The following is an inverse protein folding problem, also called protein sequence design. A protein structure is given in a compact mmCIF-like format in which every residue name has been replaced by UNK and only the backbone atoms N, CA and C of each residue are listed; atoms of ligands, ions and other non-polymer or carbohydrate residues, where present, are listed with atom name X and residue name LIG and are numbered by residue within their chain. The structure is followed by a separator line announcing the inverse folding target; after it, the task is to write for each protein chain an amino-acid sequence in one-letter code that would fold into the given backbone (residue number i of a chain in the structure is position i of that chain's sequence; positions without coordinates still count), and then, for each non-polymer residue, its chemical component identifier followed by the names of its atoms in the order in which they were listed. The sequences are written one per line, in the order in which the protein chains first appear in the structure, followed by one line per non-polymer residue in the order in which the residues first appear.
data_IF_647640889106
#
_entry.id   IF_647640889106
#
_cell.length_a   1.000
_cell.length_b   1.000
_cell.length_c   1.000
_cell.angle_alpha   90.00
_cell.angle_beta   90.00
_cell.angle_gamma   90.00
#
_symmetry.space_group_name_H-M   'P 1'
#
loop_
_entity.id
_entity.type
_entity.pdbx_description
1 polymer ?
#
# COMPACT_ATOMS: atom_id res chain seq x y z
N UNK A 1 -15.80 23.45 28.60
CA UNK A 1 -15.38 21.85 29.08
C UNK A 1 -15.59 20.63 28.01
N UNK A 2 -13.74 20.23 27.56
CA UNK A 2 -14.39 18.92 27.14
C UNK A 2 -15.22 17.65 27.42
N UNK A 3 -15.62 17.07 26.36
CA UNK A 3 -16.53 16.08 26.93
C UNK A 3 -15.67 14.88 27.23
N UNK A 4 -16.15 14.54 28.46
CA UNK A 4 -15.39 13.26 29.17
C UNK A 4 -15.67 11.93 28.01
N UNK A 5 -14.97 11.40 27.43
CA UNK A 5 -15.06 10.19 26.73
C UNK A 5 -14.19 9.10 27.77
N UNK A 6 -15.16 7.87 28.14
CA UNK A 6 -14.68 6.82 29.06
C UNK A 6 -14.85 5.61 28.09
N UNK A 7 -13.57 4.57 28.59
CA UNK A 7 -13.70 3.10 27.81
C UNK A 7 -13.78 3.39 26.14
N UNK A 8 -12.66 3.91 25.62
CA UNK A 8 -12.16 3.56 24.55
C UNK A 8 -11.16 2.84 24.45
N UNK A 9 -10.86 1.37 23.46
CA UNK A 9 -9.59 1.19 23.57
C UNK A 9 -8.67 2.28 22.84
N UNK A 10 -8.81 2.84 22.59
CA UNK A 10 -7.51 4.13 22.14
C UNK A 10 -7.02 4.46 23.25
N UNK A 11 -7.30 4.80 24.93
CA UNK A 11 -7.31 5.53 25.59
C UNK A 11 -5.82 4.99 25.93
N UNK A 12 -5.96 3.36 26.40
CA UNK A 12 -4.80 2.65 26.71
C UNK A 12 -3.35 3.07 26.01
N UNK A 13 -3.82 2.84 24.66
CA UNK A 13 -2.80 3.14 24.00
C UNK A 13 -2.13 4.74 23.67
N UNK A 14 -2.71 5.76 24.62
CA UNK A 14 -2.65 6.87 24.32
C UNK A 14 -1.74 6.89 25.64
N UNK A 15 -2.22 5.75 26.81
CA UNK A 15 -1.06 6.12 28.17
C UNK A 15 0.18 5.65 28.01
N UNK A 16 0.15 4.54 26.84
CA UNK A 16 0.96 3.86 26.62
C UNK A 16 2.71 4.56 26.01
N UNK A 17 1.57 5.14 24.46
CA UNK A 17 2.39 5.92 23.89
C UNK A 17 3.15 7.47 24.81
N UNK A 18 2.88 8.14 25.64
CA UNK A 18 2.95 8.79 26.64
C UNK A 18 3.84 8.51 27.28
N UNK A 19 4.11 7.41 28.17
CA UNK A 19 4.91 6.54 28.93
C UNK A 19 6.23 6.31 28.41
N UNK A 20 6.12 6.00 26.92
CA UNK A 20 7.40 5.50 25.90
C UNK A 20 7.88 6.30 25.19
N UNK A 21 7.04 7.79 25.23
CA UNK A 21 7.86 8.77 23.97
C UNK A 21 7.69 8.29 22.92
N UNK A 22 6.93 7.37 22.59
CA UNK A 22 6.44 6.75 21.35
C UNK A 22 5.59 6.94 20.28
N UNK A 23 5.18 8.16 19.51
CA UNK A 23 4.40 8.23 18.79
C UNK A 23 3.58 7.31 17.77
N UNK A 24 4.70 6.33 17.43
CA UNK A 24 4.37 5.58 16.29
C UNK A 24 3.12 4.84 16.95
N UNK A 25 2.91 4.31 18.19
CA UNK A 25 2.26 3.58 18.77
C UNK A 25 0.61 3.92 18.82
N UNK A 26 0.21 5.02 18.71
CA UNK A 26 -0.77 5.82 18.40
C UNK A 26 -0.94 6.38 16.91
N UNK A 27 0.00 6.56 16.05
CA UNK A 27 -0.09 7.06 14.51
C UNK A 27 -0.95 6.39 13.79
N UNK A 28 -1.31 4.91 13.86
CA UNK A 28 -1.88 4.26 12.68
C UNK A 28 -3.15 4.79 13.17
N UNK A 29 -3.61 4.44 14.77
CA UNK A 29 -5.08 3.83 15.08
C UNK A 29 -5.64 5.51 15.52
N UNK A 30 -5.28 6.50 16.36
CA UNK A 30 -5.53 7.83 16.59
C UNK A 30 -6.20 8.58 15.39
N UNK A 31 -5.85 8.97 14.04
CA UNK A 31 -6.55 9.88 13.17
C UNK A 31 -7.51 9.21 12.87
N UNK A 32 -7.50 8.11 12.25
CA UNK A 32 -8.70 6.58 12.20
C UNK A 32 -10.16 6.94 13.11
N UNK A 33 -9.76 6.86 14.33
CA UNK A 33 -10.24 6.76 15.51
C UNK A 33 -10.88 8.09 15.18
N UNK A 34 -10.84 9.33 15.38
CA UNK A 34 -11.07 10.60 15.39
C UNK A 34 -11.79 11.34 14.09
N UNK A 35 -11.59 10.44 12.82
CA UNK A 35 -11.83 10.89 11.87
C UNK A 35 -13.57 9.83 12.04
N UNK A 36 -13.69 8.96 12.32
CA UNK A 36 -14.72 7.89 12.99
C UNK A 36 -15.73 8.51 13.43
N UNK A 37 -15.55 9.21 14.76
CA UNK A 37 -15.93 10.42 15.54
C UNK A 37 -16.94 11.42 14.62
N UNK A 38 -15.89 11.91 13.99
CA UNK A 38 -16.35 13.37 12.88
C UNK A 38 -17.57 12.44 12.34
N UNK A 39 -16.90 11.35 11.47
CA UNK A 39 -18.67 10.94 10.51
C UNK A 39 -20.07 10.52 10.64
N UNK A 40 -19.47 9.49 12.66
CA UNK A 40 -20.87 9.81 13.24
C UNK A 40 -21.76 10.99 13.38
N UNK A 41 -21.39 12.11 13.93
CA UNK A 41 -21.67 13.38 14.23
C UNK A 41 -21.90 14.25 12.65
N UNK A 42 -21.66 13.84 11.53
CA UNK A 42 -21.22 14.93 10.30
C UNK A 42 -21.70 14.10 9.33
N UNK A 43 -22.16 14.17 7.97
CA UNK A 43 -22.35 14.10 6.71
C UNK A 43 -21.07 13.70 6.32
N UNK A 44 -20.30 12.90 6.17
CA UNK A 44 -18.95 13.26 5.21
C UNK A 44 -18.43 12.31 4.21
N UNK A 45 -17.88 12.31 3.09
CA UNK A 45 -17.71 11.31 2.00
C UNK A 45 -16.94 10.36 2.61
N UNK A 46 -16.48 8.89 2.10
CA UNK A 46 -15.81 8.43 2.35
C UNK A 46 -14.24 9.22 1.71
N UNK A 47 -14.08 10.06 0.61
CA UNK A 47 -12.59 10.32 0.15
C UNK A 47 -13.26 11.88 1.19
N UNK A 48 -13.68 12.31 1.58
CA UNK A 48 -13.58 13.03 2.76
C UNK A 48 -12.84 12.86 4.14
N UNK A 49 -13.16 11.56 4.16
CA UNK A 49 -12.70 10.89 5.40
C UNK A 49 -11.49 10.51 5.82
N UNK A 50 -11.05 9.77 4.02
CA UNK A 50 -9.66 9.36 4.03
C UNK A 50 -8.72 11.03 3.89
N UNK A 51 -9.55 11.91 3.17
CA UNK A 51 -8.54 13.30 3.07
C UNK A 51 -8.24 13.72 4.53
N UNK A 52 -9.20 13.59 5.40
CA UNK A 52 -9.01 13.63 6.79
C UNK A 52 -8.59 13.61 7.78
N UNK A 53 -8.20 11.93 7.21
CA UNK A 53 -6.85 11.02 8.03
C UNK A 53 -5.19 11.78 7.20
N UNK A 54 -5.36 12.02 6.52
CA UNK A 54 -4.48 12.30 5.84
C UNK A 54 -3.76 14.28 6.59
N UNK A 55 -4.59 14.87 6.36
CA UNK A 55 -5.25 16.30 6.66
C UNK A 55 -4.72 16.32 8.43
N UNK A 56 -5.40 15.14 9.29
CA UNK A 56 -4.87 14.97 10.84
C UNK A 56 -3.14 14.80 10.92
N UNK A 57 -2.87 13.58 10.13
CA UNK A 57 -1.49 13.35 9.78
C UNK A 57 -0.44 14.02 9.67
N UNK A 58 -0.36 15.01 8.81
CA UNK A 58 0.31 16.10 8.55
C UNK A 58 0.80 16.95 9.79
N UNK A 59 -0.40 17.30 10.99
CA UNK A 59 -0.33 17.73 11.89
C UNK A 59 0.33 17.14 12.91
N UNK A 60 0.16 16.10 13.04
CA UNK A 60 0.14 14.80 14.10
C UNK A 60 0.88 15.20 15.31
N UNK A 61 2.20 16.05 14.98
CA UNK A 61 3.11 15.85 15.50
C UNK A 61 3.04 17.13 16.73
N UNK A 62 2.39 18.34 15.98
CA UNK A 62 1.80 19.36 16.42
C UNK A 62 0.49 18.82 17.21
N UNK A 63 -0.21 18.21 17.17
CA UNK A 63 -1.56 18.19 17.61
C UNK A 63 -0.85 17.07 18.81
N UNK A 64 0.04 16.23 18.43
CA UNK A 64 0.31 15.39 19.85
C UNK A 64 0.85 16.16 21.00
N UNK A 65 1.99 17.13 20.27
CA UNK A 65 2.45 18.23 21.45
C UNK A 65 1.06 18.94 22.54
N UNK A 66 0.30 19.58 21.96
CA UNK A 66 -0.42 20.34 22.10
C UNK A 66 -1.48 19.58 23.01
N UNK A 67 -1.62 17.85 22.86
CA UNK A 67 -2.30 17.18 23.42
C UNK A 67 -2.08 16.81 24.82
N UNK A 68 -0.40 17.15 25.33
CA UNK A 68 0.06 16.73 26.33
C UNK A 68 -0.01 17.60 27.55
N UNK A 69 -0.72 19.04 27.16
CA UNK A 69 -0.98 19.91 28.15
C UNK A 69 -2.60 19.44 28.77
N UNK A 70 -2.80 18.29 28.30
CA UNK A 70 -4.34 18.02 28.86
C UNK A 70 -4.43 17.09 29.63
N UNK A 71 -4.95 16.82 30.70
CA UNK A 71 -5.36 15.21 31.56
C UNK A 71 -5.67 14.37 30.76
N UNK A 72 -5.51 12.91 31.21
CA UNK A 72 -5.95 12.05 30.11
C UNK A 72 -7.28 11.86 30.34
N UNK A 73 -7.64 12.10 31.42
CA UNK A 73 -9.37 11.79 31.33
C UNK A 73 -10.35 12.88 30.07
N UNK A 74 -9.49 13.86 29.87
CA UNK A 74 -9.97 15.15 28.67
C UNK A 74 -9.22 14.92 27.43
N UNK A 75 -8.27 14.03 27.22
CA UNK A 75 -7.39 13.57 26.26
C UNK A 75 -7.91 13.99 24.77
N UNK A 76 -9.19 12.49 25.04
CA UNK A 76 -10.17 12.35 23.82
C UNK A 76 -10.69 13.79 23.45
N UNK A 77 -11.53 13.97 24.00
CA UNK A 77 -11.87 15.25 24.65
C UNK A 77 -11.31 16.57 23.35
N UNK A 78 -9.91 16.43 23.47
CA UNK A 78 -9.60 17.12 22.51
C UNK A 78 -8.76 16.67 21.24
N UNK A 79 -8.99 15.40 21.12
CA UNK A 79 -8.67 15.13 19.85
C UNK A 79 -10.32 15.13 19.03
N UNK A 80 -11.32 14.58 19.21
CA UNK A 80 -12.04 14.91 18.62
C UNK A 80 -12.51 16.03 18.58
N UNK A 81 -12.22 17.03 19.07
CA UNK A 81 -12.74 18.53 19.15
C UNK A 81 -11.92 19.17 18.23
N UNK A 82 -10.50 18.68 18.05
CA UNK A 82 -9.70 19.21 17.27
C UNK A 82 -9.61 18.50 15.87
N UNK A 83 -10.23 17.69 15.07
CA UNK A 83 -10.63 17.12 14.41
C UNK A 83 -11.87 17.78 13.76
N UNK A 84 -12.77 17.91 14.80
CA UNK A 84 -14.04 18.69 14.01
C UNK A 84 -13.66 20.26 14.36
N UNK A 85 -12.57 21.24 14.49
CA UNK A 85 -12.07 22.06 14.22
C UNK A 85 -11.23 22.08 12.46
N UNK A 86 -10.90 21.04 12.30
CA UNK A 86 -9.86 20.68 11.15
C UNK A 86 -10.76 20.75 10.09
N UNK A 87 -11.83 19.73 10.01
CA UNK A 87 -13.23 19.91 9.36
C UNK A 87 -13.20 21.20 9.21
N UNK A 88 -14.15 21.88 10.60
CA UNK A 88 -14.71 22.93 10.09
C UNK A 88 -13.64 24.40 9.36
N UNK A 89 -12.46 24.35 9.99
CA UNK A 89 -11.53 25.25 8.98
C UNK A 89 -11.27 25.04 7.33
N UNK A 90 -11.65 23.48 7.28
CA UNK A 90 -11.41 23.13 5.75
C UNK A 90 -12.41 23.32 5.09
N UNK A 91 -13.85 23.62 5.20
CA UNK A 91 -15.02 24.13 5.01
C UNK A 91 -15.28 25.57 4.79
N UNK A 92 -14.75 26.48 5.71
CA UNK A 92 -14.71 27.85 5.93
C UNK A 92 -13.46 28.56 4.96
N UNK A 93 -12.53 28.11 4.47
CA UNK A 93 -11.71 28.31 3.36
C UNK A 93 -11.86 27.87 2.10
N UNK A 94 -12.74 28.46 1.84
CA UNK A 94 -12.96 28.34 -0.15
C UNK A 94 -12.10 28.88 -0.53
N UNK A 95 -10.59 28.68 -0.21
CA UNK A 95 -9.51 29.28 -0.88
C UNK A 95 -8.75 27.70 -0.54
N UNK A 96 -8.44 27.56 -1.71
CA UNK A 96 -7.19 26.37 -1.59
C UNK A 96 -5.87 26.76 -0.63
N UNK A 97 -5.55 25.98 0.40
CA UNK A 97 -4.66 26.43 1.19
C UNK A 97 -3.54 26.25 0.07
N UNK A 98 -2.12 26.98 0.56
CA UNK A 98 -0.89 26.98 -0.27
C UNK A 98 0.03 26.05 0.33
N UNK A 99 -0.71 24.60 1.25
CA UNK A 99 0.05 23.53 1.55
C UNK A 99 0.65 22.47 0.35
N UNK A 100 -0.41 22.48 -0.76
CA UNK A 100 0.28 22.28 -2.08
C UNK A 100 1.77 22.59 -2.68
N UNK A 101 1.88 23.54 -2.60
CA UNK A 101 3.54 24.14 -2.77
C UNK A 101 4.78 23.08 -2.18
N UNK A 102 4.40 23.13 -0.80
CA UNK A 102 5.36 22.47 -0.36
C UNK A 102 5.85 20.81 -0.37
N UNK A 103 4.58 20.10 -0.73
CA UNK A 103 4.70 18.98 -1.31
C UNK A 103 5.12 19.16 -2.63
N UNK A 104 5.23 20.12 -3.99
CA UNK A 104 5.47 20.32 -4.63
C UNK A 104 7.07 20.67 -5.10
N UNK A 105 7.24 21.77 -3.92
CA UNK A 105 8.69 21.93 -3.70
C UNK A 105 9.89 20.53 -3.47
N UNK A 106 8.98 19.57 -2.71
CA UNK A 106 9.92 18.62 -2.24
C UNK A 106 10.53 17.46 -3.93
N UNK A 107 9.45 17.92 -4.84
CA UNK A 107 9.74 17.10 -6.26
C UNK A 107 10.40 18.14 -7.51
N UNK A 108 10.90 19.30 -6.46
CA UNK A 108 11.39 20.71 -7.92
C UNK A 108 13.26 20.17 -7.14
N UNK A 109 13.46 18.92 -7.98
CA UNK A 109 15.35 19.05 -8.25
C UNK A 109 15.66 18.86 -9.93
N UNK A 110 16.09 19.64 -9.99
CA UNK A 110 16.93 19.62 -11.51
C UNK A 110 18.18 18.92 -11.78
N UNK A 111 18.55 17.90 -11.22
CA UNK A 111 18.90 16.83 -11.44
C UNK A 111 18.66 15.82 -11.57
N UNK A 112 19.47 14.73 -12.72
CA UNK A 112 19.07 13.78 -13.12
C UNK A 112 18.86 12.60 -11.67
N UNK A 113 17.62 12.50 -11.63
CA UNK A 113 17.25 10.85 -10.55
C UNK A 113 17.97 9.30 -10.97
N UNK A 114 19.43 9.71 -11.59
CA UNK A 114 20.20 8.56 -11.07
C UNK A 114 19.76 8.39 -10.08
N UNK A 115 19.67 6.81 -10.07
CA UNK A 115 19.57 5.82 -8.57
C UNK A 115 19.11 6.22 -7.35
N UNK A 116 17.53 6.50 -7.60
CA UNK A 116 16.80 6.04 -6.98
C UNK A 116 16.71 4.19 -6.87
N UNK A 117 17.58 3.55 -6.15
CA UNK A 117 17.21 1.92 -6.72
C UNK A 117 15.62 1.60 -6.59
N UNK A 118 15.15 0.85 -7.46
CA UNK A 118 14.60 0.74 -7.35
C UNK A 118 13.48 0.35 -5.74
N UNK A 119 12.63 1.30 -4.67
CA UNK A 119 12.33 0.43 -3.38
C UNK A 119 12.48 -1.01 -3.88
N UNK A 120 13.08 -1.60 -2.86
CA UNK A 120 12.92 -2.30 -2.25
C UNK A 120 11.78 -2.86 -1.65
N UNK A 121 10.78 -3.20 -2.32
CA UNK A 121 9.80 -3.34 -1.75
C UNK A 121 9.47 -4.79 -1.34
N UNK A 122 10.62 -5.64 -0.75
CA UNK A 122 10.95 -7.37 -0.84
C UNK A 122 11.33 -7.05 0.34
N UNK A 123 11.97 -6.44 1.27
CA UNK A 123 12.78 -6.45 2.48
C UNK A 123 12.27 -6.09 4.08
N UNK A 124 10.81 -5.28 3.82
CA UNK A 124 10.47 -5.31 5.10
C UNK A 124 9.68 -6.21 5.36
N UNK A 125 9.85 -7.52 6.37
CA UNK A 125 8.88 -7.80 6.73
C UNK A 125 7.63 -8.46 5.96
N UNK A 126 7.96 -9.04 4.95
CA UNK A 126 6.76 -9.01 3.44
C UNK A 126 5.70 -10.16 4.07
N UNK A 127 4.49 -9.76 4.90
CA UNK A 127 3.78 -10.64 5.52
C UNK A 127 3.15 -11.57 4.23
N UNK A 128 3.37 -11.58 3.14
CA UNK A 128 3.22 -12.44 1.88
C UNK A 128 4.53 -13.81 2.28
N UNK A 129 5.84 -13.37 2.52
CA UNK A 129 7.26 -14.19 2.68
C UNK A 129 6.76 -15.65 3.86
N UNK A 130 6.26 -15.22 5.27
CA UNK A 130 5.79 -15.86 6.11
C UNK A 130 4.48 -16.25 5.67
N UNK A 131 3.16 -15.65 4.82
CA UNK A 131 2.42 -16.95 4.27
C UNK A 131 2.40 -17.83 3.75
N UNK A 132 3.36 -17.51 2.52
CA UNK A 132 4.28 -18.63 1.43
C UNK A 132 4.63 -19.98 2.02
N UNK A 133 4.84 -19.91 3.35
CA UNK A 133 6.45 -20.76 4.09
C UNK A 133 4.83 -21.44 4.90
N UNK A 134 4.10 -21.19 5.31
CA UNK A 134 2.48 -22.19 5.54
C UNK A 134 2.36 -22.63 4.53
N UNK A 135 2.67 -22.88 2.83
CA UNK A 135 2.16 -23.42 1.84
C UNK A 135 2.78 -24.53 1.88
N UNK A 136 2.20 -25.94 1.26
CA UNK A 136 3.06 -26.38 0.62
C UNK A 136 3.74 -26.29 -0.28
N UNK A 137 5.55 -26.70 -0.38
CA UNK A 137 6.12 -26.47 -0.78
C UNK A 137 6.10 -26.35 -2.53
N UNK A 138 5.46 -27.50 -3.05
CA UNK A 138 5.34 -27.27 -4.58
C UNK A 138 4.10 -25.71 -4.89
N UNK A 139 3.17 -25.83 -3.67
CA UNK A 139 2.08 -24.66 -4.20
C UNK A 139 2.81 -23.49 -4.11
N UNK A 140 3.78 -23.39 -3.18
CA UNK A 140 4.65 -21.74 -3.01
C UNK A 140 5.35 -21.70 -4.23
N UNK A 141 5.87 -22.83 -4.75
CA UNK A 141 6.74 -22.54 -5.65
C UNK A 141 6.06 -22.11 -6.85
N UNK A 142 4.78 -22.67 -7.02
CA UNK A 142 3.93 -22.42 -8.05
C UNK A 142 3.47 -21.25 -8.19
N UNK A 143 3.02 -20.48 -7.03
CA UNK A 143 2.74 -19.38 -6.71
C UNK A 143 4.27 -18.13 -7.26
N UNK A 144 5.03 -18.46 -6.77
CA UNK A 144 6.20 -17.70 -6.82
C UNK A 144 6.66 -17.57 -8.46
N UNK A 145 6.86 -18.74 -8.95
CA UNK A 145 6.23 -18.34 -10.67
C UNK A 145 5.50 -17.76 -11.51
N UNK A 146 4.74 -17.85 -10.59
CA UNK A 146 3.15 -17.43 -11.59
C UNK A 146 2.86 -15.58 -11.11
N UNK A 147 3.81 -15.37 -9.81
CA UNK A 147 3.18 -13.77 -9.92
C UNK A 147 4.89 -13.09 -9.14
N UNK A 148 5.59 -13.99 -9.68
CA UNK A 148 7.04 -13.42 -9.25
C UNK A 148 7.38 -12.97 -7.65
N UNK A 149 7.04 -14.11 -6.80
CA UNK A 149 6.95 -13.90 -5.52
C UNK A 149 8.61 -14.36 -4.85
N UNK A 150 8.93 -13.06 -3.71
CA UNK A 150 10.52 -13.75 -2.85
C UNK A 150 10.20 -15.30 -2.22
N UNK A 151 11.09 -15.73 -3.36
CA UNK A 151 11.37 -17.09 -2.49
C UNK A 151 12.52 -17.36 -1.67
N UNK A 152 12.17 -17.73 -0.27
CA UNK A 152 13.50 -18.50 0.66
C UNK A 152 14.40 -19.15 -0.26
N UNK A 153 15.62 -19.42 0.76
CA UNK A 153 16.47 -20.29 0.21
C UNK A 153 16.78 -21.71 0.19
N UNK A 154 15.80 -22.07 0.71
CA UNK A 154 14.86 -23.74 0.91
C UNK A 154 14.04 -23.60 -0.37
N UNK A 155 13.23 -22.62 -1.10
CA UNK A 155 12.33 -22.87 -1.92
C UNK A 155 13.36 -22.74 -3.21
N UNK A 156 14.25 -21.75 -3.45
CA UNK A 156 15.44 -22.01 -4.27
C UNK A 156 15.38 -23.13 -4.86
N UNK A 157 16.24 -23.50 -3.79
CA UNK A 157 17.53 -25.03 -3.62
C UNK A 157 16.34 -25.75 -4.02
N UNK A 158 14.99 -25.83 -3.91
CA UNK A 158 13.88 -26.89 -4.87
C UNK A 158 13.50 -26.38 -6.29
N UNK A 159 13.74 -25.05 -6.52
CA UNK A 159 13.60 -24.56 -7.77
C UNK A 159 14.92 -25.52 -8.61
N UNK A 160 16.30 -25.57 -8.20
CA UNK A 160 17.32 -25.56 -8.80
C UNK A 160 17.52 -27.39 -8.84
N UNK A 161 16.26 -28.00 -7.80
CA UNK A 161 16.56 -29.19 -8.02
C UNK A 161 15.51 -29.32 -9.34
N UNK A 162 14.59 -28.90 -9.06
CA UNK A 162 13.38 -29.45 -10.12
C UNK A 162 14.03 -28.58 -11.97
N UNK A 163 14.66 -27.91 -12.09
CA UNK A 163 15.06 -27.29 -13.34
C UNK A 163 16.10 -28.21 -13.36
N UNK A 164 17.22 -28.50 -12.48
CA UNK A 164 18.26 -30.13 -13.13
C UNK A 164 17.27 -31.33 -13.42
N UNK A 165 16.36 -31.70 -12.71
CA UNK A 165 15.91 -33.07 -12.72
C UNK A 165 14.61 -32.81 -14.31
N UNK A 166 14.56 -31.34 -14.76
CA UNK A 166 13.90 -31.64 -15.77
C UNK A 166 15.07 -31.18 -17.09
N UNK A 167 16.17 -31.13 -16.84
CA UNK A 167 17.58 -30.57 -17.57
C UNK A 167 16.88 -29.01 -18.34
N UNK A 168 16.62 -28.51 -17.80
CA UNK A 168 16.38 -26.70 -18.02
C UNK A 168 18.14 -25.70 -17.64
N UNK A 169 18.22 -25.56 -18.47
CA UNK A 169 19.66 -24.32 -18.46
C UNK A 169 19.34 -23.92 -16.97
N UNK A 170 20.14 -23.50 -16.10
CA UNK A 170 19.82 -22.71 -14.99
C UNK A 170 20.13 -21.13 -15.24
N UNK A 171 21.02 -20.65 -16.00
CA UNK A 171 21.77 -19.04 -15.87
C UNK A 171 20.71 -19.20 -16.89
N UNK A 172 20.54 -19.84 -18.32
CA UNK A 172 19.37 -19.44 -19.50
C UNK A 172 17.88 -19.27 -18.48
N UNK A 173 17.40 -19.87 -17.75
CA UNK A 173 16.06 -19.37 -17.06
C UNK A 173 16.33 -18.46 -16.28
N UNK A 174 17.22 -18.35 -15.62
CA UNK A 174 17.34 -16.98 -14.50
C UNK A 174 17.69 -15.38 -15.43
N UNK A 175 18.44 -15.45 -16.91
CA UNK A 175 18.49 -14.15 -17.33
C UNK A 175 17.36 -14.28 -18.08
N UNK A 176 16.25 -15.01 -18.29
CA UNK A 176 14.70 -15.29 -19.30
C UNK A 176 13.60 -14.52 -18.27
N UNK A 177 14.22 -15.01 -16.36
CA UNK A 177 13.19 -14.33 -15.76
C UNK A 177 13.42 -13.02 -15.95
N UNK A 178 15.07 -12.47 -15.50
CA UNK A 178 15.26 -11.14 -15.34
C UNK A 178 15.16 -10.24 -16.58
N UNK A 179 15.06 -10.69 -17.61
CA UNK A 179 14.38 -10.05 -18.99
C UNK A 179 12.87 -9.72 -18.74
N UNK A 180 12.08 -10.29 -18.24
CA UNK A 180 10.95 -10.24 -18.54
C UNK A 180 10.30 -9.35 -17.17
N UNK A 181 11.35 -9.64 -15.66
CA UNK A 181 11.41 -8.70 -14.45
C UNK A 181 11.60 -7.55 -15.52
N UNK A 182 12.32 -7.21 -16.29
CA UNK A 182 13.03 -5.59 -16.93
C UNK A 182 11.77 -5.35 -17.26
N UNK A 183 11.28 -6.17 -18.76
CA UNK A 183 10.44 -5.20 -19.13
C UNK A 183 8.69 -4.80 -18.53
N UNK A 184 8.74 -6.00 -17.63
CA UNK A 184 7.30 -5.36 -16.51
C UNK A 184 7.78 -4.28 -15.93
N UNK A 185 8.69 -3.84 -15.59
CA UNK A 185 9.31 -2.73 -14.83
C UNK A 185 9.28 -1.78 -15.43
N UNK A 186 9.28 -1.61 -16.53
CA UNK A 186 9.40 -0.46 -17.98
C UNK A 186 8.10 -0.13 -18.44
N UNK A 187 6.82 -1.50 -18.57
CA UNK A 187 5.84 -0.89 -18.51
C UNK A 187 4.90 -0.45 -17.08
N UNK A 188 5.16 -1.00 -15.98
CA UNK A 188 5.28 0.01 -14.88
C UNK A 188 5.69 1.21 -14.47
N UNK A 189 6.72 1.19 -14.75
CA UNK A 189 7.22 2.89 -14.73
C UNK A 189 6.70 3.95 -15.82
N UNK A 190 6.19 3.32 -17.48
CA UNK A 190 5.57 4.40 -18.22
C UNK A 190 4.04 4.62 -17.52
N UNK A 191 3.14 3.43 -17.13
CA UNK A 191 2.00 3.61 -16.52
C UNK A 191 1.68 4.63 -15.28
N UNK A 192 3.04 4.18 -14.24
CA UNK A 192 3.22 5.02 -12.92
C UNK A 192 3.62 6.61 -13.55
N UNK A 193 4.41 6.77 -14.42
CA UNK A 193 4.47 8.19 -15.15
C UNK A 193 3.20 8.70 -15.48
N UNK A 194 2.25 7.92 -16.23
CA UNK A 194 1.06 8.57 -16.82
C UNK A 194 0.01 8.73 -15.66
N UNK A 195 -0.32 8.19 -14.34
CA UNK A 195 -0.69 8.53 -13.26
C UNK A 195 -0.80 9.73 -12.24
N UNK A 196 0.81 9.86 -12.63
CA UNK A 196 1.49 10.95 -12.32
C UNK A 196 1.25 12.38 -13.46
N UNK A 197 1.35 11.93 -14.79
CA UNK A 197 0.60 13.19 -15.19
C UNK A 197 -0.85 14.03 -15.43
N UNK A 198 -1.63 12.79 -14.89
CA UNK A 198 -2.80 13.07 -14.60
C UNK A 198 -3.26 13.48 -13.24
N UNK A 199 -2.37 13.23 -12.31
CA UNK A 199 -2.43 13.61 -10.95
C UNK A 199 -2.21 15.14 -10.93
N UNK A 200 -1.17 15.88 -11.51
CA UNK A 200 -0.20 17.26 -11.87
C UNK A 200 -1.59 17.64 -12.49
N UNK A 201 -2.27 17.12 -13.46
CA UNK A 201 -3.22 18.27 -14.16
C UNK A 201 -4.68 18.31 -13.61
N UNK A 202 -4.84 17.36 -12.34
CA UNK A 202 -6.02 17.55 -11.77
C UNK A 202 -5.86 18.45 -10.52
N UNK A 203 -4.57 18.42 -10.17
CA UNK A 203 -4.07 19.99 -9.37
C UNK A 203 -4.36 21.25 -9.94
N UNK A 204 -3.98 21.33 -11.45
CA UNK A 204 -3.94 22.11 -12.14
C UNK A 204 -4.42 22.73 -12.38
N UNK A 205 -5.78 22.05 -12.76
CA UNK A 205 -7.37 22.36 -13.54
C UNK A 205 -8.07 22.99 -12.06
N UNK A 206 -8.70 24.44 -12.19
CA UNK A 206 -9.65 24.70 -11.91
C UNK A 206 -11.31 24.11 -12.30
N UNK A 207 -11.33 24.46 -13.66
CA UNK A 207 -12.44 24.05 -14.10
C UNK A 207 -13.08 22.78 -13.89
N UNK A 208 -14.05 22.71 -13.14
CA UNK A 208 -14.62 20.80 -12.45
C UNK A 208 -15.33 20.27 -13.77
N UNK A 209 -15.51 20.49 -14.98
CA UNK A 209 -15.49 19.58 -15.67
C UNK A 209 -14.02 18.95 -16.55
N UNK A 210 -13.21 19.63 -16.53
CA UNK A 210 -11.75 19.14 -16.71
C UNK A 210 -11.43 18.37 -16.11
N UNK A 211 -11.64 18.76 -14.31
CA UNK A 211 -10.93 17.91 -13.00
C UNK A 211 -12.18 16.44 -13.31
N UNK A 212 -12.98 16.57 -14.17
CA UNK A 212 -14.00 15.04 -13.73
C UNK A 212 -13.60 14.26 -14.84
N UNK A 213 -13.17 14.76 -15.85
CA UNK A 213 -12.10 14.29 -17.09
C UNK A 213 -10.76 13.39 -16.73
N UNK A 214 -9.84 14.29 -16.16
CA UNK A 214 -8.56 13.95 -15.96
C UNK A 214 -9.15 12.61 -14.50
N UNK A 215 -9.50 12.82 -13.74
CA UNK A 215 -10.11 12.14 -12.71
C UNK A 215 -10.26 10.09 -13.31
N UNK A 216 -11.23 10.53 -14.23
CA UNK A 216 -11.71 9.42 -15.07
C UNK A 216 -10.22 9.29 -15.79
N UNK A 217 -9.94 10.01 -16.55
CA UNK A 217 -8.06 9.17 -16.73
C UNK A 217 -7.35 8.38 -16.47
N UNK A 218 -7.08 9.15 -15.08
CA UNK A 218 -6.33 8.96 -13.70
C UNK A 218 -6.73 7.47 -13.35
N UNK A 219 -8.14 6.88 -12.94
CA UNK A 219 -8.75 6.01 -12.87
C UNK A 219 -8.51 4.60 -13.79
N UNK A 220 -8.46 4.61 -15.14
CA UNK A 220 -7.96 3.88 -16.26
C UNK A 220 -6.67 3.49 -16.21
N UNK A 221 -5.48 4.71 -15.66
CA UNK A 221 -4.16 4.71 -15.88
C UNK A 221 -4.14 3.25 -14.69
N UNK A 222 -4.33 4.03 -13.74
CA UNK A 222 -4.47 3.16 -12.11
C UNK A 222 -4.97 1.90 -12.07
N UNK A 223 -6.03 1.32 -12.97
CA UNK A 223 -6.71 0.02 -13.39
C UNK A 223 -5.78 -0.73 -14.17
N UNK A 224 -5.26 -0.43 -15.07
CA UNK A 224 -4.36 -0.63 -16.00
C UNK A 224 -3.24 -1.27 -15.44
N UNK A 225 -2.50 -0.15 -14.18
CA UNK A 225 -1.14 -0.62 -13.74
C UNK A 225 -1.25 -1.47 -12.54
N UNK A 226 -2.58 -1.90 -12.26
CA UNK A 226 -3.15 -3.01 -11.12
C UNK A 226 -3.05 -4.04 -12.00
N UNK A 227 -3.61 -3.86 -13.06
CA UNK A 227 -3.71 -5.32 -14.06
C UNK A 227 -2.43 -5.60 -14.73
N UNK A 228 -1.45 -5.02 -14.43
CA UNK A 228 0.13 -5.46 -14.91
C UNK A 228 0.66 -5.98 -14.13
N UNK A 229 0.66 -5.61 -12.68
CA UNK A 229 1.32 -5.85 -11.22
C UNK A 229 0.48 -7.64 -11.04
N UNK A 230 -0.72 -7.72 -11.57
CA UNK A 230 -1.10 -8.80 -11.35
C UNK A 230 -1.49 -10.28 -12.44
N UNK A 231 -0.26 -9.24 -13.53
CA UNK A 231 -0.27 -10.12 -14.70
C UNK A 231 0.62 -11.72 -14.31
N UNK A 232 0.83 -12.39 -14.76
CA UNK A 232 1.28 -13.99 -14.56
C UNK A 232 2.82 -13.69 -15.43
N UNK A 233 3.79 -14.29 -14.61
CA UNK A 233 5.31 -14.03 -15.44
C UNK A 233 5.40 -15.27 -15.93
N UNK A 234 5.40 -16.49 -15.68
CA UNK A 234 5.07 -18.00 -16.16
C UNK A 234 3.60 -18.21 -16.75
N UNK A 235 3.76 -18.74 -17.61
CA UNK A 235 2.11 -19.42 -17.46
C UNK A 235 1.46 -20.31 -17.34
N UNK A 236 0.84 -21.14 -17.23
CA UNK A 236 0.57 -22.42 -16.49
C UNK A 236 1.46 -23.95 -17.21
N UNK A 237 1.62 -23.37 -18.64
CA UNK A 237 2.72 -24.59 -19.51
C UNK A 237 4.00 -24.35 -18.97
N UNK A 238 4.62 -22.97 -19.03
CA UNK A 238 5.76 -22.66 -18.80
C UNK A 238 6.16 -23.62 -17.25
N UNK A 239 5.52 -22.91 -16.59
CA UNK A 239 5.49 -23.40 -14.67
C UNK A 239 5.24 -25.17 -14.78
N UNK A 240 4.13 -25.59 -15.33
CA UNK A 240 4.05 -27.38 -15.84
C UNK A 240 5.55 -27.70 -16.49
N UNK A 241 6.06 -27.55 -17.33
CA UNK A 241 7.39 -27.76 -17.43
C UNK A 241 8.60 -27.73 -16.92
N UNK A 242 9.20 -26.63 -16.20
CA UNK A 242 10.06 -26.10 -15.17
C UNK A 242 9.85 -27.33 -13.55
N UNK A 243 8.76 -27.36 -13.56
CA UNK A 243 8.72 -28.36 -12.42
C UNK A 243 8.43 -29.34 -12.43
N UNK A 244 8.53 -30.08 -14.02
CA UNK A 244 8.03 -31.75 -13.95
C UNK A 244 6.39 -31.64 -13.82
N UNK A 245 5.68 -30.99 -13.62
CA UNK A 245 4.21 -31.73 -12.98
C UNK A 245 3.32 -31.21 -14.47
N UNK A 246 1.98 -32.09 -14.13
CA UNK A 246 1.22 -31.46 -15.14
C UNK A 246 0.15 -29.91 -15.28
N UNK A 247 -0.33 -30.12 -15.82
CA UNK A 247 -1.24 -28.45 -16.43
C UNK A 247 -2.31 -27.90 -14.97
N UNK A 248 -2.70 -29.76 -15.04
CA UNK A 248 -3.94 -29.54 -13.92
C UNK A 248 -3.27 -29.73 -12.94
N UNK A 249 -2.11 -30.19 -12.38
CA UNK A 249 -1.69 -29.96 -11.02
C UNK A 249 -1.22 -28.76 -10.63
N UNK A 250 -0.94 -27.94 -11.97
CA UNK A 250 -0.69 -26.40 -11.69
C UNK A 250 -1.64 -25.69 -11.46
N UNK A 251 -2.91 -25.98 -11.66
CA UNK A 251 -4.21 -25.19 -11.80
C UNK A 251 -4.48 -25.72 -10.34
N UNK A 252 -4.55 -26.98 -9.86
CA UNK A 252 -4.61 -27.84 -8.28
C UNK A 252 -3.83 -26.63 -7.33
N UNK A 253 -3.04 -26.46 -7.42
CA UNK A 253 -1.57 -25.50 -6.80
C UNK A 253 -2.16 -24.51 -6.81
N UNK A 254 -2.23 -23.57 -7.94
CA UNK A 254 -2.74 -22.25 -8.04
C UNK A 254 -3.96 -22.03 -7.33
N UNK A 255 -5.16 -23.16 -7.18
CA UNK A 255 -6.48 -22.65 -6.42
C UNK A 255 -6.45 -22.36 -5.22
N UNK A 256 -5.90 -23.87 -4.40
CA UNK A 256 -5.48 -23.90 -3.42
C UNK A 256 -4.79 -23.03 -2.72
N UNK A 257 -3.57 -22.73 -2.94
CA UNK A 257 -2.65 -21.55 -2.57
C UNK A 257 -3.17 -20.58 -2.94
N UNK A 258 -4.16 -19.81 -3.99
CA UNK A 258 -4.61 -18.83 -3.43
C UNK A 258 -5.95 -18.12 -2.57
N UNK A 259 -6.21 -19.85 -2.79
CA UNK A 259 -7.41 -19.72 -1.48
C UNK A 259 -6.90 -19.93 -0.03
N UNK A 260 -5.64 -20.15 0.34
CA UNK A 260 -5.16 -20.33 1.43
C UNK A 260 -4.49 -18.45 1.46
N UNK A 261 -3.89 -18.27 0.94
CA UNK A 261 -3.70 -16.85 0.84
C UNK A 261 -4.25 -15.92 1.25
N UNK A 262 -5.73 -15.92 0.60
CA UNK A 262 -6.90 -15.13 0.74
C UNK A 262 -7.76 -15.43 1.97
N UNK A 263 -7.09 -16.43 2.69
CA UNK A 263 -7.83 -16.88 4.02
C UNK A 263 -6.99 -16.18 5.39
N UNK A 264 -5.70 -16.22 4.61
CA UNK A 264 -4.58 -15.49 5.60
C UNK A 264 -4.57 -14.05 5.75
N UNK A 265 -5.17 -13.42 4.16
CA UNK A 265 -5.85 -12.26 4.56
C UNK A 265 -6.40 -11.73 3.08
N UNK A 266 -7.44 -11.12 2.73
CA UNK A 266 -8.05 -10.51 1.59
C UNK A 266 -7.76 -10.07 0.71
N UNK A 267 -6.38 -9.36 1.15
CA UNK A 267 -5.64 -8.08 0.10
C UNK A 267 -4.02 -8.88 -0.44
N UNK A 268 -3.80 -9.73 0.20
CA UNK A 268 -2.24 -10.07 -0.17
C UNK A 268 -1.62 -10.73 -1.44
N UNK A 269 -2.86 -10.84 -2.01
CA UNK A 269 -2.99 -11.41 -3.58
C UNK A 269 -3.27 -9.59 -4.49
N UNK A 270 -3.40 -8.56 -3.86
CA UNK A 270 -3.70 -6.97 -4.22
C UNK A 270 -2.20 -6.37 -4.70
N UNK A 271 -1.38 -6.88 -3.14
CA UNK A 271 -0.18 -6.23 -3.60
C UNK A 271 0.74 -6.76 -3.92
N UNK A 272 0.82 -7.76 -4.81
CA UNK A 272 2.27 -8.21 -5.82
C UNK A 272 1.98 -8.41 -6.89
#
# INVERSE_FOLDING_TARGET
MLPRILDEKILPLIEEARAKHDLNIVKEQLPIWMVDRLAKKRKITEDESCEMVVTILEVFSKMWTLSLNYHITNVLGFFVTYAFNQYRNRFRRTEISESGELYLQLWNYDLPANEENPIDFLDIENPLKAELEKLPAITALVLSLQFDLPMKQNLKQLLLWKLRETNHDIDTFYRNLDEKRFRQRQILSRLSGMITRYTRKLYEATDQNRRKWYLKQKKLWILRRSKTIDRSFHSEREIAKLLGISRKAVRNHLSQGKHQLRRAGKDLLYYA
#
